data_IF_538955323297
#
_entry.id   IF_538955323297
#
_cell.length_a   1.000
_cell.length_b   1.000
_cell.length_c   1.000
_cell.angle_alpha   90.00
_cell.angle_beta   90.00
_cell.angle_gamma   90.00
#
_symmetry.space_group_name_H-M   'P 1'
#
loop_
_entity.id
_entity.type
_entity.pdbx_description
1 polymer ?
#
# COMPACT_ATOMS: atom_id res chain seq x y z
N UNK A 1 -24.64 -0.21 -11.87
CA UNK A 1 -24.29 -1.47 -10.89
C UNK A 1 -23.12 -2.04 -11.69
N UNK A 2 -21.84 -1.46 -12.01
CA UNK A 2 -21.02 -2.21 -12.70
C UNK A 2 -20.19 -3.16 -11.51
N UNK A 3 -20.77 -4.94 -11.44
CA UNK A 3 -19.93 -5.89 -10.34
C UNK A 3 -19.30 -6.92 -11.58
N UNK A 4 -18.29 -6.63 -11.60
CA UNK A 4 -17.24 -7.31 -12.57
C UNK A 4 -16.98 -8.81 -12.10
N UNK A 5 -17.96 -10.02 -12.27
CA UNK A 5 -17.68 -11.18 -12.14
C UNK A 5 -16.54 -11.89 -12.68
N UNK A 6 -15.47 -12.85 -12.03
CA UNK A 6 -15.43 -13.68 -13.09
C UNK A 6 -15.55 -14.75 -13.78
N UNK A 7 -15.62 -14.54 -15.19
CA UNK A 7 -16.14 -15.02 -15.99
C UNK A 7 -16.62 -16.35 -15.92
N UNK A 8 -16.99 -17.22 -15.59
CA UNK A 8 -17.13 -18.68 -15.55
C UNK A 8 -17.32 -19.52 -14.53
N UNK A 9 -17.28 -18.88 -13.25
CA UNK A 9 -17.66 -19.45 -12.22
C UNK A 9 -19.18 -20.24 -11.98
N UNK A 10 -19.28 -21.13 -12.18
CA UNK A 10 -20.73 -22.03 -12.40
C UNK A 10 -21.16 -22.16 -10.26
N UNK A 11 -20.36 -21.99 -9.29
CA UNK A 11 -21.08 -22.10 -7.75
C UNK A 11 -21.02 -20.69 -7.57
N UNK A 12 -20.89 -19.80 -8.42
CA UNK A 12 -20.74 -18.34 -7.56
C UNK A 12 -22.43 -17.77 -8.04
N UNK A 13 -22.56 -17.51 -6.45
CA UNK A 13 -24.78 -16.83 -6.37
C UNK A 13 -24.36 -15.34 -6.91
N UNK A 14 -25.15 -15.29 -7.88
CA UNK A 14 -25.51 -13.78 -8.59
C UNK A 14 -26.63 -13.24 -7.32
N UNK A 15 -27.10 -13.26 -5.98
CA UNK A 15 -26.94 -12.67 -4.76
C UNK A 15 -26.73 -11.50 -3.92
N UNK A 16 -27.24 -10.47 -3.52
CA UNK A 16 -26.21 -10.31 -2.18
C UNK A 16 -26.88 -11.39 -1.27
N UNK A 17 -25.58 -11.64 -0.54
CA UNK A 17 -25.47 -11.92 0.52
C UNK A 17 -25.98 -11.38 1.95
N UNK A 18 -26.64 -12.13 2.49
CA UNK A 18 -27.33 -12.46 3.90
C UNK A 18 -26.59 -11.39 4.58
N UNK A 19 -27.10 -10.22 5.34
CA UNK A 19 -26.28 -9.06 6.25
C UNK A 19 -25.35 -9.25 7.31
N UNK A 20 -25.45 -10.84 7.76
CA UNK A 20 -24.50 -11.82 8.59
C UNK A 20 -23.31 -12.48 7.60
N UNK A 21 -23.10 -12.18 6.46
CA UNK A 21 -22.12 -12.80 6.08
C UNK A 21 -21.44 -11.83 5.31
N UNK A 22 -22.27 -10.87 4.43
CA UNK A 22 -21.96 -9.58 3.95
C UNK A 22 -21.27 -8.44 4.70
N UNK A 23 -21.89 -8.34 6.19
CA UNK A 23 -21.61 -7.06 7.25
C UNK A 23 -20.35 -7.03 7.31
N UNK A 24 -19.64 -8.17 8.04
CA UNK A 24 -18.46 -8.71 8.56
C UNK A 24 -17.20 -8.51 7.47
N UNK A 25 -17.50 -9.47 5.87
CA UNK A 25 -16.74 -8.80 4.79
C UNK A 25 -16.32 -7.54 4.43
N UNK A 26 -17.85 -6.13 4.49
CA UNK A 26 -17.48 -4.78 4.07
C UNK A 26 -16.68 -4.04 5.07
N UNK A 27 -17.07 -4.70 6.66
CA UNK A 27 -16.24 -4.01 8.01
C UNK A 27 -14.64 -4.07 7.48
N UNK A 28 -14.43 -5.21 7.43
CA UNK A 28 -12.95 -5.75 7.15
C UNK A 28 -12.65 -5.08 5.94
N UNK A 29 -12.81 -5.44 5.16
CA UNK A 29 -12.55 -4.14 3.53
C UNK A 29 -12.23 -2.77 3.99
N UNK A 30 -13.63 -2.50 5.69
CA UNK A 30 -13.49 -0.58 5.31
C UNK A 30 -11.84 -0.36 6.09
N UNK A 31 -11.79 -1.43 7.34
CA UNK A 31 -10.34 -0.94 8.11
C UNK A 31 -9.25 -1.44 7.26
N UNK A 32 -8.94 -2.44 6.61
CA UNK A 32 -8.04 -2.30 5.80
C UNK A 32 -7.87 -1.81 4.55
N UNK A 33 -8.65 -0.78 4.06
CA UNK A 33 -9.27 -0.03 3.52
C UNK A 33 -8.42 1.62 3.89
N UNK A 34 -8.87 2.09 5.25
CA UNK A 34 -8.18 2.53 6.06
C UNK A 34 -6.57 2.61 6.55
N UNK A 35 -6.38 1.35 6.94
CA UNK A 35 -4.82 0.76 7.03
C UNK A 35 -4.09 1.52 5.86
N UNK A 36 -4.69 0.62 4.63
CA UNK A 36 -3.79 1.23 3.49
C UNK A 36 -3.20 2.78 3.58
N UNK A 37 -4.33 3.08 3.91
CA UNK A 37 -4.24 5.16 3.43
C UNK A 37 -3.45 5.76 4.53
N UNK A 38 -3.57 5.10 5.67
CA UNK A 38 -2.09 5.68 7.06
C UNK A 38 -0.77 4.91 6.50
N UNK A 39 -1.05 3.69 6.06
CA UNK A 39 0.16 3.20 5.55
C UNK A 39 1.11 3.67 4.19
N UNK A 40 0.36 3.61 3.27
CA UNK A 40 0.63 4.77 1.92
C UNK A 40 1.45 6.40 2.97
N UNK A 41 0.24 6.74 3.58
CA UNK A 41 0.54 8.59 3.75
C UNK A 41 2.40 8.21 4.84
N UNK A 42 2.43 7.29 5.43
CA UNK A 42 3.74 7.03 5.65
C UNK A 42 4.75 7.12 5.18
N UNK A 43 3.93 5.82 4.65
CA UNK A 43 5.54 5.13 3.28
C UNK A 43 5.84 6.51 2.53
N UNK A 44 4.76 8.01 2.51
CA UNK A 44 4.61 8.75 1.09
C UNK A 44 5.68 9.94 1.96
N UNK A 45 5.92 10.28 3.45
CA UNK A 45 6.37 10.89 4.51
C UNK A 45 7.80 10.30 4.54
N UNK A 46 7.91 9.21 4.73
CA UNK A 46 9.42 8.51 4.83
C UNK A 46 9.79 8.50 2.79
N UNK A 47 9.52 8.69 2.40
CA UNK A 47 10.15 8.82 1.05
C UNK A 47 10.87 10.57 0.86
N UNK A 48 9.78 11.46 1.35
CA UNK A 48 10.40 12.62 1.35
C UNK A 48 11.58 13.27 1.70
N UNK A 49 11.66 12.35 3.31
CA UNK A 49 13.00 12.73 4.25
C UNK A 49 14.19 11.58 3.62
N UNK A 50 13.87 10.53 2.64
CA UNK A 50 14.73 10.04 1.73
C UNK A 50 15.33 10.86 0.94
N UNK A 51 14.75 11.72 0.22
CA UNK A 51 14.64 12.36 -0.85
C UNK A 51 15.30 13.99 -0.34
N UNK A 52 14.87 14.20 0.34
CA UNK A 52 15.80 15.73 1.60
C UNK A 52 17.16 15.01 1.89
N UNK A 53 17.75 13.68 2.41
CA UNK A 53 18.73 13.35 3.05
C UNK A 53 19.61 13.22 1.76
N UNK A 54 18.79 12.42 0.34
CA UNK A 54 20.09 12.24 -0.51
C UNK A 54 20.20 13.47 -1.13
N UNK A 55 19.46 14.69 -1.08
CA UNK A 55 19.84 16.19 -2.01
C UNK A 55 21.08 16.55 -0.76
N UNK A 56 21.25 16.46 0.37
CA UNK A 56 21.73 17.11 1.09
C UNK A 56 23.03 16.01 1.27
N UNK A 57 23.59 15.39 0.20
CA UNK A 57 24.66 14.45 0.34
C UNK A 57 24.25 13.21 1.24
N UNK A 58 23.92 12.67 2.05
CA UNK A 58 23.80 11.84 2.47
C UNK A 58 23.78 10.16 1.80
N UNK A 59 24.66 9.56 1.79
CA UNK A 59 24.59 7.92 1.02
C UNK A 59 23.71 7.25 1.18
N UNK A 60 23.44 6.30 0.31
CA UNK A 60 22.30 5.58 0.08
C UNK A 60 22.24 4.36 1.09
N UNK A 61 23.62 3.91 1.65
CA UNK A 61 24.07 3.15 2.93
C UNK A 61 23.94 3.64 4.16
N UNK A 62 23.87 4.91 4.60
CA UNK A 62 23.59 5.23 5.37
C UNK A 62 21.90 5.52 5.93
N UNK A 63 21.34 6.20 4.65
CA UNK A 63 20.01 6.08 4.65
C UNK A 63 19.50 5.11 4.83
N UNK A 64 20.04 3.88 4.12
CA UNK A 64 19.58 2.42 4.34
C UNK A 64 19.45 1.59 5.66
N UNK A 65 20.51 2.50 6.41
CA UNK A 65 21.12 1.43 7.80
C UNK A 65 19.99 2.61 8.60
N UNK A 66 19.19 4.01 8.79
CA UNK A 66 18.41 4.38 9.52
C UNK A 66 17.21 4.11 9.10
N UNK A 67 16.84 4.24 8.25
CA UNK A 67 15.31 4.01 7.49
C UNK A 67 15.29 2.44 7.62
N UNK A 68 16.13 1.56 7.84
CA UNK A 68 15.64 -0.53 7.61
C UNK A 68 15.43 -0.34 6.37
N UNK A 69 15.44 0.35 5.28
CA UNK A 69 15.12 0.01 3.79
C UNK A 69 16.83 -0.71 3.06
N UNK A 70 16.24 -1.63 2.30
CA UNK A 70 17.47 -1.84 1.49
C UNK A 70 17.77 -1.23 0.73
N UNK A 71 18.97 -1.10 0.13
CA UNK A 71 19.67 -0.18 -0.65
C UNK A 71 19.11 0.05 -1.93
N UNK A 72 18.26 -1.39 -2.54
CA UNK A 72 17.54 -1.07 -3.72
C UNK A 72 16.34 0.02 -3.64
N UNK A 73 15.51 -0.46 -2.52
CA UNK A 73 13.94 0.34 -2.17
C UNK A 73 14.83 2.19 -2.03
N UNK A 74 15.74 2.56 -1.67
CA UNK A 74 16.55 3.63 -0.95
C UNK A 74 16.71 4.26 -2.40
N UNK A 75 17.42 3.90 -3.51
CA UNK A 75 17.63 4.19 -4.94
C UNK A 75 16.74 4.25 -5.66
N UNK A 76 15.40 3.57 -5.70
CA UNK A 76 14.07 3.91 -5.93
C UNK A 76 13.53 4.59 -5.53
N UNK A 77 13.35 5.10 -4.04
CA UNK A 77 12.54 6.44 -3.47
C UNK A 77 13.31 7.38 -4.22
N UNK A 78 15.01 7.69 -4.14
CA UNK A 78 15.85 8.67 -4.74
C UNK A 78 15.38 9.19 -5.96
N UNK A 79 15.38 7.58 -7.34
CA UNK A 79 14.25 7.87 -8.25
C UNK A 79 13.13 8.52 -8.56
N UNK A 80 12.69 8.89 -7.41
CA UNK A 80 10.89 9.38 -7.85
C UNK A 80 9.95 8.34 -7.72
N UNK A 81 10.25 6.98 -7.37
CA UNK A 81 9.29 6.06 -6.90
C UNK A 81 8.83 5.63 -5.67
N UNK A 82 7.47 5.66 -5.42
CA UNK A 82 7.00 5.13 -4.22
C UNK A 82 7.29 4.16 -3.39
N UNK A 83 7.30 3.85 -2.46
CA UNK A 83 7.67 2.64 -1.09
C UNK A 83 7.17 1.32 -1.89
N UNK A 84 5.24 1.74 -2.29
CA UNK A 84 4.75 1.16 -2.31
C UNK A 84 4.35 0.87 -3.74
#
# INVERSE_FOLDING_TARGET
MDWSFAVGDSEAKYIEPPAEVGAPVREAAKVYSQASATARRAADELAEAIRVAAEAGYGDSWIGTYTGLAQADVKRVISGKPLY
#
